data_IF_297696922394
#
_entry.id   IF_297696922394
#
_cell.length_a   1.000
_cell.length_b   1.000
_cell.length_c   1.000
_cell.angle_alpha   90.00
_cell.angle_beta   90.00
_cell.angle_gamma   90.00
#
_symmetry.space_group_name_H-M   'P 1'
#
loop_
_entity.id
_entity.type
_entity.pdbx_description
1 polymer ?
#
# COMPACT_ATOMS: atom_id res chain seq x y z
N UNK A 1 -10.45 -9.32 -19.35
CA UNK A 1 -8.78 -8.73 -19.31
C UNK A 1 -7.51 -9.32 -18.53
N UNK A 2 -6.69 -9.61 -19.04
CA UNK A 2 -5.72 -10.45 -18.82
C UNK A 2 -4.95 -9.25 -17.27
N UNK A 3 -4.23 -10.15 -16.46
CA UNK A 3 -4.34 -9.37 -15.37
C UNK A 3 -3.08 -8.67 -15.22
N UNK A 4 -2.06 -9.02 -16.42
CA UNK A 4 -1.11 -8.19 -16.49
C UNK A 4 -1.38 -7.07 -16.89
N UNK A 5 -2.35 -6.73 -17.62
CA UNK A 5 -3.16 -5.56 -17.85
C UNK A 5 -4.02 -4.91 -17.11
N UNK A 6 -4.09 -5.36 -15.87
CA UNK A 6 -4.87 -4.61 -14.64
C UNK A 6 -3.76 -4.08 -13.63
N UNK A 7 -2.52 -5.04 -13.65
CA UNK A 7 -1.06 -4.20 -13.16
C UNK A 7 -0.27 -3.14 -14.01
N UNK A 8 -0.96 -3.25 -15.29
CA UNK A 8 0.28 -2.46 -16.16
C UNK A 8 -0.54 -1.24 -16.43
N UNK A 9 -1.71 -1.32 -16.19
CA UNK A 9 -2.46 -0.35 -15.96
C UNK A 9 -2.42 0.54 -14.72
N UNK A 10 -2.48 0.12 -13.36
CA UNK A 10 -2.09 0.43 -12.09
C UNK A 10 -1.26 2.12 -12.12
N UNK A 11 -0.08 1.06 -12.98
CA UNK A 11 1.01 2.42 -12.51
C UNK A 11 1.40 3.86 -13.65
N UNK A 12 0.51 3.72 -14.45
CA UNK A 12 0.05 4.87 -15.01
C UNK A 12 -0.88 5.88 -14.73
N UNK A 13 -1.66 5.00 -14.13
CA UNK A 13 -3.02 5.58 -13.16
C UNK A 13 -2.36 6.34 -12.28
N UNK A 14 -1.51 5.28 -11.23
CA UNK A 14 -0.86 6.30 -10.16
C UNK A 14 -0.06 7.68 -10.33
N UNK A 15 0.67 7.54 -11.29
CA UNK A 15 1.41 8.86 -11.95
C UNK A 15 0.66 10.04 -12.56
N UNK A 16 -0.57 9.52 -13.37
CA UNK A 16 -1.67 10.17 -13.51
C UNK A 16 -2.44 11.43 -12.37
N UNK A 17 -2.66 10.58 -11.59
CA UNK A 17 -3.14 11.10 -10.44
C UNK A 17 -2.05 11.70 -9.52
N UNK A 18 -0.83 11.28 -9.52
CA UNK A 18 0.36 12.14 -8.81
C UNK A 18 0.47 13.66 -9.62
N UNK A 19 0.19 13.43 -10.61
CA UNK A 19 0.23 14.47 -11.73
C UNK A 19 -0.80 15.77 -11.41
N UNK A 20 -1.99 15.18 -11.24
CA UNK A 20 -3.15 15.79 -11.03
C UNK A 20 -3.45 16.64 -9.87
N UNK A 21 -2.80 15.82 -8.55
CA UNK A 21 -3.05 16.46 -7.46
C UNK A 21 -1.45 17.69 -7.31
N UNK A 22 -0.47 16.95 -8.14
CA UNK A 22 0.52 18.22 -8.39
C UNK A 22 -0.06 19.61 -9.02
N UNK A 23 -0.37 19.31 -9.80
CA UNK A 23 -1.51 20.25 -10.36
C UNK A 23 -2.54 21.65 -9.32
N UNK A 24 -3.55 20.21 -8.85
CA UNK A 24 -4.15 21.10 -7.89
C UNK A 24 -3.58 21.67 -6.43
N UNK A 25 -2.50 21.22 -6.10
CA UNK A 25 -1.92 21.71 -4.80
C UNK A 25 -0.76 22.36 -5.10
N UNK A 26 -0.75 23.01 -6.44
CA UNK A 26 0.99 23.76 -6.99
C UNK A 26 2.20 23.18 -6.25
N UNK A 27 2.14 21.64 -5.95
CA UNK A 27 3.08 21.49 -5.23
C UNK A 27 3.80 19.44 -5.54
N UNK A 28 5.17 19.70 -6.18
CA UNK A 28 4.96 18.28 -6.10
C UNK A 28 4.68 16.99 -5.60
N UNK A 29 3.68 15.98 -6.42
CA UNK A 29 3.39 15.14 -5.13
C UNK A 29 4.50 14.08 -6.12
N UNK A 30 5.84 13.75 -5.71
CA UNK A 30 6.63 12.70 -6.24
C UNK A 30 6.50 11.69 -5.70
N UNK A 31 6.08 10.38 -6.11
CA UNK A 31 5.84 9.19 -5.92
C UNK A 31 7.03 8.61 -5.19
N UNK A 32 6.66 8.02 -4.12
CA UNK A 32 7.62 7.34 -3.20
C UNK A 32 8.68 8.22 -2.50
N UNK A 33 8.23 9.30 -2.78
CA UNK A 33 9.37 10.36 -1.46
C UNK A 33 8.20 11.46 -0.95
N UNK A 34 7.32 11.93 -1.85
CA UNK A 34 6.46 12.61 -0.66
C UNK A 34 5.20 12.07 0.04
N UNK A 35 4.87 12.12 1.13
CA UNK A 35 3.41 11.23 1.75
C UNK A 35 2.25 11.23 1.07
N UNK A 36 1.74 12.33 0.16
CA UNK A 36 1.02 12.51 -0.91
C UNK A 36 1.29 11.19 -1.78
N UNK A 37 2.58 10.86 -2.52
CA UNK A 37 3.44 10.63 -3.85
C UNK A 37 3.19 9.05 -3.43
N UNK A 38 3.64 8.80 -2.09
CA UNK A 38 3.51 7.05 -1.65
C UNK A 38 2.17 6.73 -1.10
N UNK A 39 1.37 7.68 -0.47
CA UNK A 39 -0.10 7.38 -0.64
C UNK A 39 -1.08 7.07 -1.45
N UNK A 40 -0.90 7.89 -2.66
CA UNK A 40 -1.10 7.68 -4.32
C UNK A 40 -0.84 6.11 -4.56
N UNK A 41 0.62 6.11 -4.78
CA UNK A 41 1.34 4.81 -5.03
C UNK A 41 1.13 3.38 -4.39
N UNK A 42 0.64 3.41 -2.95
CA UNK A 42 0.09 2.53 -2.04
C UNK A 42 -1.40 1.92 -2.19
N UNK A 43 -1.83 3.18 -2.55
CA UNK A 43 -3.21 3.28 -2.99
C UNK A 43 -4.11 2.25 -4.53
N UNK A 44 -3.31 3.66 -4.54
CA UNK A 44 -3.72 3.26 -6.72
C UNK A 44 -2.62 2.34 -7.35
N UNK A 45 -1.15 2.18 -7.13
CA UNK A 45 0.00 1.43 -7.52
C UNK A 45 -0.15 -0.05 -7.17
N UNK A 46 -0.28 -0.15 -6.03
CA UNK A 46 -0.44 -1.43 -5.31
C UNK A 46 -1.54 -2.11 -4.82
N UNK A 47 -2.36 -1.36 -4.27
CA UNK A 47 -3.49 -1.86 -3.04
C UNK A 47 -4.69 -1.79 -4.54
N UNK A 48 -4.64 -1.14 -5.34
CA UNK A 48 -5.92 -1.41 -6.68
C UNK A 48 -6.17 -2.24 -7.33
N UNK A 49 -4.23 -3.25 -7.55
CA UNK A 49 -4.40 -4.24 -8.38
C UNK A 49 -4.56 -5.46 -7.88
N UNK A 50 -3.91 -5.55 -6.84
CA UNK A 50 -4.20 -6.96 -5.43
C UNK A 50 -5.51 -6.71 -5.29
N UNK A 51 -6.31 -5.63 -5.36
CA UNK A 51 -7.88 -5.95 -4.79
C UNK A 51 -8.62 -6.70 -5.77
N UNK A 52 -8.18 -5.83 -7.21
CA UNK A 52 -8.67 -6.18 -8.45
C UNK A 52 -8.90 -7.67 -8.70
N UNK A 53 -7.43 -8.35 -8.56
CA UNK A 53 -6.83 -9.73 -8.48
C UNK A 53 -7.74 -10.99 -7.53
N UNK A 54 -7.67 -10.11 -6.65
CA UNK A 54 -8.40 -11.08 -5.34
C UNK A 54 -9.81 -10.97 -6.02
N UNK A 55 -10.46 -9.96 -6.07
CA UNK A 55 -11.86 -10.47 -6.46
C UNK A 55 -11.92 -11.44 -7.48
N UNK A 56 -10.89 -11.96 -8.78
CA UNK A 56 -10.46 -12.59 -9.79
C UNK A 56 -10.50 -14.04 -9.36
N UNK A 57 -9.43 -14.22 -8.28
CA UNK A 57 -9.03 -15.33 -8.21
C UNK A 57 -9.46 -16.38 -6.92
N UNK A 58 -10.51 -15.09 -5.93
CA UNK A 58 -10.68 -15.27 -4.68
C UNK A 58 -9.73 -15.49 -3.64
N UNK A 59 -8.40 -14.89 -3.98
CA UNK A 59 -7.22 -15.40 -3.07
C UNK A 59 -7.42 -14.29 -1.62
N UNK A 60 -7.94 -14.87 -0.35
CA UNK A 60 -7.38 -14.35 0.76
C UNK A 60 -6.32 -13.37 0.96
N UNK A 61 -5.05 -13.77 0.74
CA UNK A 61 -3.70 -13.34 0.64
C UNK A 61 -3.44 -11.80 -0.40
N UNK A 62 -4.00 -11.82 -1.01
CA UNK A 62 -3.65 -10.47 -2.25
C UNK A 62 -5.28 -9.58 -1.49
N UNK A 63 -6.36 -9.81 -1.28
CA UNK A 63 -7.45 -9.14 -0.40
C UNK A 63 -6.49 -8.88 0.78
N UNK A 64 -6.08 -9.14 1.34
CA UNK A 64 -4.55 -9.00 3.09
C UNK A 64 -3.49 -7.85 2.36
N UNK A 65 -3.44 -8.02 1.22
CA UNK A 65 -1.99 -7.25 0.49
C UNK A 65 -2.85 -5.93 0.39
N UNK A 66 -3.68 -5.77 -0.38
CA UNK A 66 -4.35 -4.72 -0.96
C UNK A 66 -5.01 -3.99 0.06
N UNK A 67 -5.76 -4.61 1.69
CA UNK A 67 -5.80 -3.88 2.84
C UNK A 67 -4.81 -3.40 3.58
N UNK A 68 -3.43 -4.00 3.67
CA UNK A 68 -2.10 -3.19 4.05
C UNK A 68 -1.52 -2.06 3.39
N UNK A 69 -1.75 -2.51 2.14
CA UNK A 69 -1.62 -0.74 0.78
C UNK A 69 -2.38 0.12 0.82
N UNK A 70 -3.55 -0.06 1.44
CA UNK A 70 -4.66 1.45 1.75
C UNK A 70 -4.16 1.71 2.89
N UNK A 71 -4.31 0.66 3.71
CA UNK A 71 -3.72 1.16 5.33
C UNK A 71 -2.52 1.87 5.44
N UNK A 72 -1.69 1.68 4.55
CA UNK A 72 -0.36 1.95 5.08
C UNK A 72 -0.33 3.31 4.04
N UNK A 73 -0.88 3.98 2.85
CA UNK A 73 -1.11 4.71 2.43
C UNK A 73 -2.02 5.90 3.44
N UNK A 74 -3.09 5.28 3.82
CA UNK A 74 -3.71 6.08 4.86
C UNK A 74 -3.36 6.62 6.09
N UNK A 75 -1.79 5.73 6.41
CA UNK A 75 -1.39 6.13 7.85
C UNK A 75 -0.27 7.30 6.98
N UNK A 76 0.38 7.11 5.93
CA UNK A 76 1.49 7.73 5.76
C UNK A 76 0.67 9.42 5.48
N UNK A 77 -0.54 9.41 4.94
CA UNK A 77 -1.13 10.31 4.52
C UNK A 77 -1.54 10.93 5.80
N UNK A 78 -2.14 10.72 6.68
CA UNK A 78 -2.24 10.93 8.33
C UNK A 78 -0.88 11.89 8.72
N UNK A 79 0.05 10.87 8.74
CA UNK A 79 1.09 11.01 9.25
C UNK A 79 1.97 12.62 8.97
N UNK A 80 1.52 12.59 7.68
CA UNK A 80 2.19 13.49 6.56
C UNK A 80 1.15 15.40 7.05
N UNK A 81 -0.09 15.20 7.09
CA UNK A 81 -0.92 16.16 7.92
C UNK A 81 -0.52 16.43 9.14
N UNK A 82 -0.17 15.25 9.88
CA UNK A 82 0.63 15.93 11.67
C UNK A 82 2.10 15.84 11.21
N UNK A 83 2.37 16.01 10.42
CA UNK A 83 3.99 16.71 10.35
C UNK A 83 3.84 18.32 9.43
N UNK A 84 2.94 18.46 9.21
CA UNK A 84 2.61 19.71 8.71
C UNK A 84 2.83 20.31 7.17
N UNK A 85 3.55 18.98 6.72
CA UNK A 85 3.76 19.14 5.40
C UNK A 85 2.96 17.68 4.34
N UNK A 86 2.77 17.58 3.66
CA UNK A 86 2.07 16.37 2.73
C UNK A 86 2.80 16.41 1.69
N UNK A 87 3.91 17.30 1.31
CA UNK A 87 4.66 17.41 -0.17
C UNK A 87 6.12 17.72 0.25
N UNK A 88 6.31 18.06 1.35
CA UNK A 88 7.90 17.77 2.22
C UNK A 88 8.99 15.90 1.91
N UNK A 89 9.74 16.43 0.84
CA UNK A 89 10.58 15.20 1.17
C UNK A 89 11.05 14.17 2.35
N UNK A 90 10.67 12.77 2.24
CA UNK A 90 10.88 12.25 3.81
C UNK A 90 12.31 11.51 3.20
N UNK A 91 13.26 11.82 4.02
CA UNK A 91 14.79 11.11 3.46
C UNK A 91 14.51 9.49 3.51
N UNK A 92 13.43 8.86 4.39
CA UNK A 92 13.19 7.73 4.04
C UNK A 92 12.23 7.01 3.03
N UNK A 93 11.80 7.99 2.35
CA UNK A 93 10.93 7.53 1.13
C UNK A 93 10.26 5.95 1.30
N UNK A 94 9.98 5.75 0.04
CA UNK A 94 9.17 4.32 -0.25
C UNK A 94 10.07 3.38 0.29
N UNK A 95 11.48 3.49 0.38
CA UNK A 95 12.25 2.39 1.10
C UNK A 95 11.22 2.17 2.70
N UNK A 96 11.50 2.87 3.49
CA UNK A 96 11.13 2.91 4.81
C UNK A 96 9.77 2.00 4.79
N UNK A 97 8.66 2.39 3.83
CA UNK A 97 7.68 1.98 3.68
C UNK A 97 7.02 0.90 3.38
N UNK A 98 7.77 0.49 2.74
CA UNK A 98 8.36 -0.68 1.58
C UNK A 98 9.10 -2.09 3.09
N UNK A 99 9.41 -1.02 3.43
CA UNK A 99 10.70 -1.90 5.15
C UNK A 99 9.00 -2.01 5.82
N UNK A 100 8.60 -1.28 6.36
CA UNK A 100 7.02 -1.20 7.23
C UNK A 100 6.08 -2.35 6.65
N UNK A 101 5.93 -2.63 5.33
CA UNK A 101 4.66 -3.19 4.90
C UNK A 101 5.32 -4.73 4.87
N UNK A 102 6.66 -4.86 4.47
CA UNK A 102 7.50 -6.26 4.72
C UNK A 102 7.42 -7.09 6.52
N UNK A 103 7.32 -6.07 7.05
CA UNK A 103 7.67 -6.19 8.51
C UNK A 103 6.75 -6.25 9.22
N UNK A 104 5.59 -5.48 8.62
CA UNK A 104 4.12 -5.96 9.30
C UNK A 104 3.06 -7.25 8.63
N UNK A 105 4.03 -7.81 7.30
CA UNK A 105 3.55 -9.19 6.78
C UNK A 105 4.47 -10.03 7.21
N UNK A 106 5.53 -9.89 7.15
CA UNK A 106 5.97 -10.73 7.92
C UNK A 106 6.25 -11.90 9.94
N UNK A 107 5.64 -10.17 10.44
CA UNK A 107 4.71 -10.02 11.79
C UNK A 107 3.53 -10.74 11.76
N UNK A 108 2.55 -10.34 10.78
CA UNK A 108 1.33 -10.59 10.96
C UNK A 108 1.68 -12.43 10.30
N UNK A 109 1.99 -13.03 9.32
CA UNK A 109 2.70 -14.18 8.83
C UNK A 109 2.85 -15.13 10.30
N UNK A 110 3.31 -14.26 10.86
CA UNK A 110 4.27 -15.04 12.40
C UNK A 110 2.95 -15.65 13.79
N UNK A 111 2.09 -14.23 13.38
CA UNK A 111 0.91 -14.02 14.45
C UNK A 111 -0.18 -15.49 14.00
N UNK A 112 -0.41 -15.31 12.62
CA UNK A 112 -1.23 -16.51 11.87
C UNK A 112 -0.50 -17.93 12.06
N UNK A 113 0.91 -17.98 11.69
CA UNK A 113 1.33 -19.38 12.50
C UNK A 113 1.47 -19.76 13.72
N UNK A 114 1.55 -18.51 15.24
CA UNK A 114 1.17 -18.87 16.16
C UNK A 114 -0.21 -19.30 16.45
N UNK A 115 -1.26 -18.47 15.86
CA UNK A 115 -2.44 -19.06 16.29
C UNK A 115 -3.10 -19.84 15.80
N UNK A 116 -2.11 -21.15 14.28
CA UNK A 116 -2.72 -22.09 13.88
C UNK A 116 -1.91 -23.44 14.91
N UNK A 117 -1.15 -22.86 15.42
CA UNK A 117 -0.14 -24.08 16.37
C UNK A 117 -0.89 -24.16 17.81
N UNK A 118 -1.46 -23.33 18.21
CA UNK A 118 -2.86 -22.99 19.81
C UNK A 118 -3.84 -23.79 19.02
N UNK A 119 -4.31 -23.60 17.79
CA UNK A 119 -5.67 -24.82 17.39
C UNK A 119 -5.01 -25.82 17.30
N UNK A 120 -4.57 -26.19 16.88
CA UNK A 120 -3.80 -27.35 16.39
C UNK A 120 -3.68 -28.18 17.74
N UNK A 121 -3.23 -28.29 18.93
CA UNK A 121 -3.10 -28.11 20.27
C UNK A 121 -4.05 -28.40 21.18
N UNK A 122 -5.30 -27.77 20.95
CA UNK A 122 -6.89 -27.83 21.30
C UNK A 122 -7.42 -28.42 20.71
N UNK A 123 -7.20 -30.01 19.96
CA UNK A 123 -7.94 -30.92 19.62
C UNK A 123 -7.71 -32.10 20.72
N UNK A 124 -8.57 -32.43 21.79
CA UNK A 124 -8.59 -33.51 22.47
C UNK A 124 -8.74 -34.94 21.99
#
# INVERSE_FOLDING_TARGET
MSDIRVVGASVPLAFLLAGVVSAITESPAVLGVTPVGIAIYLAVGVGLPQYLLSRRTGSRLRLGLARLAAAGGAFVAVAGIGTGSLHAEWSGGLVAILFAVVLGNVLGAGVREFQSGYRSTSRP
#
